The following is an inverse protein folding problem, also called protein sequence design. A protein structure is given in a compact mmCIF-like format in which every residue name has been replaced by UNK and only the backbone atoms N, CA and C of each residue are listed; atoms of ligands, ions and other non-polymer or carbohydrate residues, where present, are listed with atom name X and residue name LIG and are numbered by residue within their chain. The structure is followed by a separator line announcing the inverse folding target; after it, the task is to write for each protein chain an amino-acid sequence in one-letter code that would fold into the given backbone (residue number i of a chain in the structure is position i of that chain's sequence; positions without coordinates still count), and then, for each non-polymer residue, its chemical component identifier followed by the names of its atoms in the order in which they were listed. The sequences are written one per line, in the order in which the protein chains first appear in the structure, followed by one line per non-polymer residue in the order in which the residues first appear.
data_IF_733234213265
#
_entry.id   IF_733234213265
#
_cell.length_a   1.000
_cell.length_b   1.000
_cell.length_c   1.000
_cell.angle_alpha   90.00
_cell.angle_beta   90.00
_cell.angle_gamma   90.00
#
_symmetry.space_group_name_H-M   'P 1'
#
loop_
_entity.id
_entity.type
_entity.pdbx_description
1 polymer ?
#
# COMPACT_ATOMS: atom_id res chain seq x y z
N UNK A 1 0.97 26.13 20.17
CA UNK A 1 -0.07 27.20 19.93
C UNK A 1 0.08 27.05 18.37
N UNK A 2 -1.05 27.08 17.71
CA UNK A 2 -1.43 27.18 16.02
C UNK A 2 -0.88 28.37 15.76
N UNK A 3 -0.03 28.19 14.44
CA UNK A 3 0.07 29.53 14.03
C UNK A 3 -0.21 29.09 12.35
N UNK A 4 -1.67 29.24 12.08
CA UNK A 4 -2.27 29.45 10.66
C UNK A 4 -1.60 30.28 10.23
N UNK A 5 -0.84 30.14 8.93
CA UNK A 5 -0.49 30.81 8.10
C UNK A 5 0.97 31.16 8.49
N UNK A 6 1.73 30.37 9.09
CA UNK A 6 3.34 30.51 8.66
C UNK A 6 3.99 29.62 7.49
N UNK A 7 3.91 30.75 6.35
CA UNK A 7 4.21 30.17 5.28
C UNK A 7 5.31 29.46 5.28
N UNK A 8 6.21 29.10 6.26
CA UNK A 8 6.98 28.23 6.61
C UNK A 8 7.18 26.80 6.80
N UNK A 9 5.81 26.80 7.20
CA UNK A 9 5.73 25.27 7.31
C UNK A 9 5.17 24.61 6.12
N UNK A 10 4.46 25.43 5.09
CA UNK A 10 4.11 25.27 3.85
C UNK A 10 5.48 24.96 2.87
N UNK A 11 6.18 25.81 3.47
CA UNK A 11 7.50 25.37 2.84
C UNK A 11 8.59 24.54 2.53
N UNK A 12 8.79 23.80 4.09
CA UNK A 12 9.39 23.01 4.85
C UNK A 12 8.80 21.71 5.03
N UNK A 13 7.79 22.06 5.13
CA UNK A 13 6.78 20.60 5.54
C UNK A 13 6.10 19.96 4.53
N UNK A 14 5.95 18.74 4.17
CA UNK A 14 4.97 18.25 3.62
C UNK A 14 4.80 16.62 3.83
N UNK A 15 3.89 15.79 2.98
CA UNK A 15 3.71 14.56 3.21
C UNK A 15 4.87 13.55 2.52
N UNK A 16 4.83 12.34 3.22
CA UNK A 16 5.15 10.85 2.11
C UNK A 16 3.56 10.22 2.04
N UNK A 17 3.52 10.30 0.36
CA UNK A 17 2.46 9.10 0.42
C UNK A 17 2.58 8.47 -0.21
N UNK A 18 2.50 7.24 0.93
CA UNK A 18 2.70 6.20 0.69
C UNK A 18 1.89 5.25 0.06
N UNK A 19 2.17 4.84 -1.05
CA UNK A 19 0.84 3.91 -1.88
C UNK A 19 0.17 2.70 -1.09
N UNK A 20 0.98 2.05 -0.33
CA UNK A 20 0.58 1.29 0.82
C UNK A 20 -0.67 1.78 1.47
N UNK A 21 0.23 2.43 2.14
CA UNK A 21 -0.86 2.66 3.53
C UNK A 21 -1.94 3.70 3.04
N UNK A 22 -2.23 4.16 1.85
CA UNK A 22 -3.24 4.45 1.70
C UNK A 22 -4.14 4.14 1.08
N UNK A 23 -4.19 2.71 0.20
CA UNK A 23 -4.27 1.88 -0.26
C UNK A 23 -4.81 0.93 1.07
N UNK A 24 -4.39 0.77 2.14
CA UNK A 24 -5.22 -0.16 3.72
C UNK A 24 -6.17 0.33 3.60
N UNK A 25 -6.10 2.11 3.54
CA UNK A 25 -7.51 2.64 4.72
C UNK A 25 -8.52 2.88 3.60
N UNK A 26 -8.68 1.96 1.89
CA UNK A 26 -9.41 2.29 0.93
C UNK A 26 -9.50 3.69 0.20
N UNK A 27 -8.96 4.30 0.52
CA UNK A 27 -8.82 5.45 -0.26
C UNK A 27 -8.07 5.82 -1.75
N UNK A 28 -9.31 6.42 -2.81
CA UNK A 28 -8.83 6.70 -3.96
C UNK A 28 -8.16 7.52 -3.74
N UNK A 29 -7.00 6.83 -4.70
CA UNK A 29 -5.67 7.33 -5.10
C UNK A 29 -6.10 9.01 -5.74
N UNK A 30 -6.80 9.15 -7.12
CA UNK A 30 -6.74 10.40 -7.10
C UNK A 30 -7.81 11.60 -6.58
N UNK A 31 -8.85 11.40 -5.43
CA UNK A 31 -9.06 11.96 -4.70
C UNK A 31 -8.48 12.27 -3.74
N UNK A 32 -7.47 11.45 -3.32
CA UNK A 32 -6.70 11.91 -2.00
C UNK A 32 -5.21 12.90 -2.71
N UNK A 33 -5.26 12.41 -3.56
CA UNK A 33 -3.94 13.54 -4.09
C UNK A 33 -4.50 15.02 -4.57
N UNK A 34 -5.80 15.22 -4.94
CA UNK A 34 -6.61 16.01 -5.09
C UNK A 34 -6.94 16.76 -3.84
N UNK A 35 -6.94 16.33 -3.17
CA UNK A 35 -7.44 16.71 -2.09
C UNK A 35 -6.44 17.42 -0.79
N UNK A 36 -5.05 17.42 -1.41
CA UNK A 36 -4.02 17.45 -0.58
C UNK A 36 -2.90 18.66 -1.56
N UNK A 37 -3.50 18.50 -3.05
CA UNK A 37 -3.28 19.43 -3.93
C UNK A 37 -4.34 20.89 -3.48
N UNK A 38 -5.29 20.68 -3.68
CA UNK A 38 -6.35 21.86 -3.14
C UNK A 38 -5.96 22.41 -1.88
N UNK A 39 -5.93 21.76 -0.95
CA UNK A 39 -5.45 22.00 0.70
C UNK A 39 -4.25 22.92 0.43
N UNK A 40 -3.71 22.99 -0.38
CA UNK A 40 -2.06 23.67 -0.55
C UNK A 40 -0.73 22.61 0.46
N UNK A 41 -1.45 21.43 0.51
CA UNK A 41 -0.55 20.28 1.45
C UNK A 41 0.34 19.91 0.30
N UNK A 42 1.70 19.84 0.51
CA UNK A 42 2.71 19.94 -0.54
C UNK A 42 3.10 17.86 -0.57
N UNK A 43 3.01 17.10 -1.71
CA UNK A 43 3.71 16.14 -1.14
C UNK A 43 5.49 16.16 -1.85
N UNK A 44 5.97 15.92 -0.53
CA UNK A 44 7.29 16.08 -0.29
C UNK A 44 7.87 14.76 -1.32
N UNK A 45 7.30 13.48 -0.73
CA UNK A 45 7.57 12.54 -1.21
C UNK A 45 6.32 11.54 -1.61
N UNK A 46 6.87 10.47 -2.54
CA UNK A 46 6.23 9.23 -2.74
C UNK A 46 6.66 7.41 -3.13
N UNK A 47 5.99 7.11 -2.12
CA UNK A 47 6.50 5.51 -1.85
C UNK A 47 5.57 5.08 -2.74
N UNK A 48 6.11 4.63 -3.28
CA UNK A 48 5.92 3.04 -4.51
C UNK A 48 5.78 1.95 -3.75
N UNK A 49 4.54 1.25 -3.40
CA UNK A 49 4.47 0.32 -2.60
C UNK A 49 3.05 -0.26 -2.88
N UNK A 50 2.78 -1.41 -2.87
CA UNK A 50 1.66 -2.19 -3.26
C UNK A 50 1.41 -3.55 -1.67
N UNK A 51 -0.09 -2.86 -0.66
CA UNK A 51 -0.70 -4.37 -0.02
C UNK A 51 -0.65 -5.63 -0.50
N UNK A 52 -0.75 -6.69 0.27
CA UNK A 52 -1.52 -7.56 0.00
C UNK A 52 -3.39 -7.22 0.11
N UNK A 53 -3.95 -8.14 -0.93
CA UNK A 53 -5.77 -8.37 -1.09
C UNK A 53 -6.18 -9.41 -0.94
N UNK A 54 -6.76 -9.88 -0.18
CA UNK A 54 -7.61 -11.33 -0.09
C UNK A 54 -9.59 -10.79 -0.16
N UNK A 55 -10.22 -11.90 -0.35
CA UNK A 55 -11.33 -11.94 0.02
C UNK A 55 -11.50 -13.01 1.35
N UNK A 56 -11.57 -12.28 2.47
CA UNK A 56 -11.65 -12.91 3.91
C UNK A 56 -12.81 -14.09 4.03
N UNK A 57 -14.10 -14.51 3.07
CA UNK A 57 -14.54 -15.50 3.29
C UNK A 57 -14.26 -16.77 2.05
N UNK A 58 -13.34 -16.23 1.75
CA UNK A 58 -13.02 -17.35 0.84
C UNK A 58 -11.51 -18.23 1.68
N UNK A 59 -11.57 -19.60 2.32
CA UNK A 59 -10.96 -20.49 3.22
C UNK A 59 -9.86 -20.43 2.63
N UNK A 60 -9.48 -20.54 1.42
CA UNK A 60 -8.77 -20.52 0.10
C UNK A 60 -7.56 -19.37 0.43
N UNK A 61 -8.56 -18.23 0.47
CA UNK A 61 -7.59 -16.93 0.80
C UNK A 61 -6.79 -16.64 2.00
N UNK A 62 -7.82 -17.11 3.18
CA UNK A 62 -7.31 -17.21 4.42
C UNK A 62 -5.97 -18.08 4.69
N UNK A 63 -5.83 -19.57 4.08
CA UNK A 63 -4.57 -20.56 4.07
C UNK A 63 -3.72 -19.58 3.55
N UNK A 64 -3.74 -19.22 2.37
CA UNK A 64 -2.87 -18.48 1.63
C UNK A 64 -2.34 -17.57 2.13
N UNK A 65 -2.66 -16.28 2.82
CA UNK A 65 -2.25 -15.40 3.26
C UNK A 65 -1.52 -15.79 4.84
N UNK A 66 -1.44 -17.12 5.23
CA UNK A 66 -0.72 -17.55 6.70
C UNK A 66 0.46 -17.40 6.30
N UNK A 67 1.15 -17.64 5.12
CA UNK A 67 2.89 -17.64 4.14
C UNK A 67 3.51 -16.43 4.72
N UNK A 68 2.58 -15.18 5.05
CA UNK A 68 3.19 -13.78 5.17
C UNK A 68 2.81 -13.74 6.68
N UNK A 69 2.41 -14.58 7.36
CA UNK A 69 2.42 -14.08 8.98
C UNK A 69 4.05 -14.53 9.40
N UNK A 70 4.55 -13.51 9.89
CA UNK A 70 6.16 -13.84 10.42
C UNK A 70 6.28 -12.65 11.26
N UNK A 71 7.11 -12.92 12.10
CA UNK A 71 7.77 -12.66 13.45
C UNK A 71 8.38 -10.97 13.37
N UNK A 72 8.76 -10.58 11.99
CA UNK A 72 9.94 -9.08 12.58
C UNK A 72 9.18 -7.98 12.64
N UNK A 73 8.18 -7.81 11.75
CA UNK A 73 7.07 -6.82 11.37
C UNK A 73 5.83 -7.06 12.14
N UNK A 74 5.07 -5.86 12.04
CA UNK A 74 3.31 -5.81 12.35
C UNK A 74 2.84 -5.88 11.03
N UNK A 75 2.06 -6.38 10.65
CA UNK A 75 0.96 -6.91 9.39
C UNK A 75 -0.17 -6.32 9.49
N UNK A 76 -0.25 -4.93 9.65
CA UNK A 76 -1.81 -4.47 10.20
C UNK A 76 -2.97 -4.95 8.97
N UNK A 77 -3.71 -5.44 9.23
CA UNK A 77 -4.58 -5.56 8.43
C UNK A 77 -6.27 -4.83 8.45
N UNK A 78 -6.83 -4.33 7.21
CA UNK A 78 -7.79 -3.75 7.31
C UNK A 78 -8.98 -4.49 6.66
N UNK A 79 -10.08 -4.51 7.12
CA UNK A 79 -11.11 -5.21 6.56
C UNK A 79 -12.46 -4.43 6.84
N UNK A 80 -13.13 -4.13 4.70
CA UNK A 80 -13.91 -3.44 4.29
C UNK A 80 -15.12 -4.25 4.60
N UNK A 81 -15.94 -3.73 5.26
CA UNK A 81 -17.31 -4.44 4.96
C UNK A 81 -18.63 -3.99 4.40
N UNK A 82 -19.47 -4.32 4.46
CA UNK A 82 -20.71 -4.16 2.71
C UNK A 82 -21.18 -2.98 3.11
N UNK A 83 -21.28 -2.29 4.56
CA UNK A 83 -22.09 -0.87 5.14
C UNK A 83 -20.59 0.44 4.74
N UNK A 84 -19.13 -0.29 4.11
CA UNK A 84 -18.22 0.37 3.96
C UNK A 84 -17.65 0.94 5.32
N UNK A 85 -18.44 -0.33 6.26
CA UNK A 85 -17.39 0.33 8.07
C UNK A 85 -15.93 -0.60 7.54
N UNK A 86 -15.25 -0.23 8.45
CA UNK A 86 -13.55 -0.83 8.46
C UNK A 86 -13.59 -0.84 9.65
N UNK A 87 -13.16 -3.06 10.07
CA UNK A 87 -12.22 -3.44 10.94
C UNK A 87 -11.14 -3.29 10.53
N UNK A 88 -10.33 -2.93 11.82
CA UNK A 88 -8.65 -2.88 11.78
C UNK A 88 -7.97 -3.64 13.06
N UNK A 89 -6.82 -4.58 12.13
CA UNK A 89 -6.36 -5.49 13.33
C UNK A 89 -5.13 -4.77 12.98
N UNK A 90 -4.61 -4.65 14.64
CA UNK A 90 -3.11 -3.97 14.56
C UNK A 90 -1.88 -5.23 13.91
N UNK A 91 -2.27 -6.85 13.94
CA UNK A 91 -1.50 -7.28 13.18
C UNK A 91 -1.97 -8.86 12.38
N UNK A 92 -1.84 -9.45 11.37
CA UNK A 92 -2.17 -10.57 10.76
C UNK A 92 -2.22 -11.59 11.48
N UNK A 93 -1.87 -11.99 12.87
CA UNK A 93 -2.42 -13.12 13.67
C UNK A 93 -3.89 -12.41 14.18
N UNK A 94 -3.87 -11.34 14.49
CA UNK A 94 -5.42 -10.87 15.17
C UNK A 94 -5.98 -11.16 14.09
N UNK A 95 -5.97 -10.44 12.99
CA UNK A 95 -7.08 -11.26 12.24
C UNK A 95 -7.06 -12.67 11.95
N UNK A 96 -5.96 -13.22 11.58
CA UNK A 96 -6.72 -14.98 11.25
C UNK A 96 -7.15 -15.30 12.68
N UNK A 97 -6.89 -14.96 13.80
CA UNK A 97 -7.62 -15.30 15.03
C UNK A 97 -9.10 -15.24 15.61
N UNK A 98 -9.33 -14.32 14.21
CA UNK A 98 -10.75 -13.52 14.93
C UNK A 98 -11.77 -14.10 14.04
N UNK A 99 -11.49 -15.27 13.18
CA UNK A 99 -12.51 -16.15 12.89
C UNK A 99 -13.72 -15.43 12.09
N UNK A 100 -15.10 -16.07 11.78
CA UNK A 100 -15.86 -15.40 10.94
C UNK A 100 -16.03 -13.57 11.18
N UNK A 101 -16.04 -12.86 10.06
CA UNK A 101 -16.13 -11.71 10.42
C UNK A 101 -17.28 -10.87 9.33
N UNK A 102 -18.57 -10.77 10.15
CA UNK A 102 -19.87 -10.11 9.37
C UNK A 102 -19.88 -8.88 8.80
N UNK A 103 -20.41 -9.82 7.65
CA UNK A 103 -20.13 -8.64 6.55
C UNK A 103 -18.92 -8.23 5.72
N UNK A 104 -17.92 -8.88 6.31
CA UNK A 104 -16.85 -8.91 5.52
C UNK A 104 -16.50 -9.08 3.83
N UNK A 105 -16.34 -7.82 3.07
CA UNK A 105 -16.04 -7.81 1.78
C UNK A 105 -14.69 -8.14 1.25
N UNK A 106 -13.79 -7.26 1.50
CA UNK A 106 -12.33 -7.69 1.01
C UNK A 106 -11.68 -7.35 2.48
N UNK A 107 -10.01 -7.64 2.25
CA UNK A 107 -8.99 -7.28 3.55
C UNK A 107 -7.79 -6.93 2.78
N UNK A 108 -7.03 -6.12 2.99
CA UNK A 108 -6.17 -5.49 3.00
C UNK A 108 -5.05 -5.66 4.14
N UNK A 109 -4.03 -6.27 3.47
CA UNK A 109 -2.98 -6.42 4.42
C UNK A 109 -1.48 -5.48 4.41
N UNK A 110 -1.18 -5.00 5.45
CA UNK A 110 0.41 -4.13 4.97
C UNK A 110 1.68 -5.22 5.18
N UNK A 111 1.78 -5.64 4.10
CA UNK A 111 2.95 -6.61 3.62
C UNK A 111 3.15 -5.89 2.22
N UNK A 112 4.47 -5.26 2.23
CA UNK A 112 5.01 -4.95 0.72
C UNK A 112 5.21 -5.93 -0.45
N UNK A 113 4.27 -6.23 -1.45
CA UNK A 113 4.91 -6.72 -2.32
C UNK A 113 5.59 -6.50 -3.62
N UNK A 114 6.75 -6.89 -4.12
CA UNK A 114 7.42 -6.46 -5.05
C UNK A 114 6.37 -6.04 -6.28
N UNK A 115 7.09 -4.78 -6.94
CA UNK A 115 5.71 -4.11 -8.04
C UNK A 115 5.61 -4.78 -8.98
N UNK A 116 7.13 -5.28 -9.40
CA UNK A 116 6.69 -6.52 -10.74
C UNK A 116 6.30 -7.71 -11.05
N UNK A 117 5.87 -8.11 -9.62
CA UNK A 117 5.26 -9.67 -9.24
C UNK A 117 3.90 -9.37 -8.87
N UNK A 118 3.13 -10.44 -8.97
CA UNK A 118 2.06 -10.81 -7.85
C UNK A 118 2.14 -11.56 -7.12
N UNK A 119 1.20 -11.90 -6.03
CA UNK A 119 1.19 -13.09 -5.06
C UNK A 119 0.97 -13.89 -5.92
N UNK A 120 0.71 -15.70 -6.13
CA UNK A 120 -0.47 -16.70 -6.25
C UNK A 120 -1.58 -16.21 -5.86
N UNK A 121 -2.81 -16.40 -6.89
CA UNK A 121 -3.93 -16.68 -6.79
C UNK A 121 -4.39 -17.27 -5.27
N UNK A 122 -5.40 -17.23 -4.49
CA UNK A 122 -6.42 -16.63 -4.61
C UNK A 122 -6.04 -14.83 -4.23
N UNK A 123 -4.53 -14.69 -3.89
CA UNK A 123 -4.24 -13.57 -2.95
C UNK A 123 -4.01 -12.36 -4.40
N UNK A 124 -4.22 -11.29 -4.32
CA UNK A 124 -4.16 -10.19 -4.99
C UNK A 124 -3.31 -9.26 -4.44
N UNK A 125 -3.15 -8.41 -5.10
CA UNK A 125 -1.94 -7.10 -4.74
C UNK A 125 -2.64 -5.42 -4.86
N UNK A 126 -2.12 -4.38 -4.54
CA UNK A 126 -3.32 -2.96 -4.59
C UNK A 126 -2.09 -2.62 -5.69
N UNK A 127 -1.70 -3.10 -6.28
CA UNK A 127 -0.55 -2.74 -7.70
C UNK A 127 -1.32 -1.48 -8.63
N UNK A 128 -2.69 -1.75 -8.74
CA UNK A 128 -3.33 -0.66 -9.49
C UNK A 128 -3.30 0.72 -8.94
N UNK A 129 -3.28 0.41 -7.55
CA UNK A 129 -3.33 2.36 -6.78
C UNK A 129 -1.99 2.97 -7.29
N UNK A 130 -0.95 2.15 -7.41
CA UNK A 130 0.43 2.60 -7.72
C UNK A 130 0.33 3.08 -9.55
N UNK A 131 -0.31 2.13 -10.04
CA UNK A 131 -0.43 2.41 -11.47
C UNK A 131 -1.25 3.54 -11.92
N UNK A 132 -2.16 4.27 -10.64
CA UNK A 132 -2.91 5.53 -11.13
C UNK A 132 -2.14 6.47 -10.00
N UNK A 133 -1.15 6.12 -9.58
CA UNK A 133 -0.02 7.01 -8.88
C UNK A 133 0.62 7.51 -10.28
N UNK A 134 1.54 7.06 -10.60
CA UNK A 134 1.88 7.03 -11.79
C UNK A 134 0.93 7.50 -13.21
N UNK A 135 0.05 7.36 -13.28
CA UNK A 135 -0.98 7.74 -14.66
C UNK A 135 -1.05 9.49 -13.50
N UNK A 136 -1.50 9.76 -12.45
CA UNK A 136 -1.64 11.32 -12.03
C UNK A 136 -0.37 11.86 -12.41
N UNK A 137 0.79 11.27 -11.63
CA UNK A 137 2.22 12.05 -11.98
C UNK A 137 2.14 12.56 -13.57
N UNK A 138 1.72 11.73 -14.59
CA UNK A 138 1.89 12.16 -15.97
C UNK A 138 1.07 13.64 -16.56
N UNK A 139 0.13 13.39 -15.43
CA UNK A 139 -0.85 15.30 -15.64
C UNK A 139 -0.84 16.02 -14.50
N UNK A 140 0.63 16.08 -13.86
CA UNK A 140 1.03 16.70 -12.67
C UNK A 140 2.73 16.20 -12.16
N UNK A 141 3.45 16.41 -13.33
CA UNK A 141 4.61 16.28 -13.06
C UNK A 141 5.30 17.52 -12.34
N UNK A 142 5.08 18.40 -11.74
CA UNK A 142 5.68 19.69 -10.93
C UNK A 142 5.01 19.33 -9.83
N UNK A 143 4.03 18.25 -9.11
CA UNK A 143 3.40 17.63 -8.01
C UNK A 143 4.19 17.32 -6.90
N UNK A 144 5.05 16.29 -7.47
CA UNK A 144 6.24 15.36 -6.65
C UNK A 144 7.21 15.28 -7.69
N UNK A 145 8.69 14.99 -7.10
CA UNK A 145 9.77 15.08 -7.86
C UNK A 145 10.66 13.71 -7.36
N UNK A 146 9.99 13.38 -5.92
CA UNK A 146 10.67 12.62 -5.45
C UNK A 146 9.70 11.01 -5.44
N UNK A 147 10.30 10.05 -5.94
CA UNK A 147 9.59 8.34 -5.50
C UNK A 147 10.58 8.08 -5.03
N UNK A 148 10.12 6.66 -4.24
CA UNK A 148 11.29 5.66 -3.76
C UNK A 148 10.02 4.24 -4.09
N UNK A 149 10.74 3.40 -3.88
CA UNK A 149 10.47 1.89 -3.70
C UNK A 149 10.67 1.38 -2.84
N UNK A 150 9.84 1.13 -1.80
CA UNK A 150 10.37 0.27 -0.61
C UNK A 150 10.48 -1.53 -0.38
N UNK A 151 11.47 -1.90 -0.27
CA UNK A 151 11.85 -3.02 -0.71
C UNK A 151 12.35 -3.70 0.74
N UNK A 152 11.86 -3.36 2.25
CA UNK A 152 12.18 -3.73 3.34
C UNK A 152 11.58 -5.37 3.45
N UNK A 153 10.61 -5.64 2.84
CA UNK A 153 10.65 -6.84 2.98
C UNK A 153 10.84 -7.99 2.62
N UNK A 154 11.89 -8.09 1.40
CA UNK A 154 12.03 -9.04 0.60
C UNK A 154 13.31 -10.07 1.75
N UNK A 155 13.56 -9.80 2.89
CA UNK A 155 14.42 -10.74 3.75
C UNK A 155 13.37 -11.51 4.46
N UNK A 156 11.67 -11.74 4.34
CA UNK A 156 10.65 -12.40 4.57
C UNK A 156 9.73 -12.92 3.97
N UNK A 157 10.09 -12.41 2.39
CA UNK A 157 9.02 -12.96 1.56
C UNK A 157 8.98 -14.32 1.59
N UNK A 158 7.76 -14.91 1.10
CA UNK A 158 7.72 -16.02 0.44
C UNK A 158 8.36 -16.58 -0.14
N UNK A 159 9.31 -18.10 0.04
CA UNK A 159 10.32 -18.59 -1.58
C UNK A 159 9.64 -18.45 -2.74
N UNK A 160 8.27 -18.18 -2.79
CA UNK A 160 7.72 -18.23 -4.29
C UNK A 160 8.22 -16.73 -5.17
N UNK A 161 8.43 -15.51 -4.20
CA UNK A 161 8.47 -13.97 -4.41
C UNK A 161 10.14 -13.66 -4.11
N UNK A 162 11.02 -14.61 -3.46
CA UNK A 162 12.00 -14.61 -3.38
C UNK A 162 12.78 -14.95 -4.77
N UNK A 163 13.87 -13.31 -4.70
CA UNK A 163 14.47 -13.79 -5.77
C UNK A 163 16.45 -12.97 -4.94
N UNK A 164 17.24 -13.13 -5.75
CA UNK A 164 18.15 -12.36 -4.96
C UNK A 164 17.45 -10.62 -5.38
N UNK A 165 18.44 -9.67 -4.12
CA UNK A 165 17.68 -8.37 -3.81
C UNK A 165 18.05 -7.12 -5.13
N UNK A 166 18.83 -7.41 -5.57
CA UNK A 166 19.61 -7.08 -6.90
C UNK A 166 18.65 -7.09 -7.78
N UNK A 167 18.36 -8.63 -8.52
CA UNK A 167 17.23 -8.82 -9.17
C UNK A 167 15.56 -8.15 -8.92
N UNK A 168 15.33 -7.86 -8.02
CA UNK A 168 14.17 -7.76 -6.95
C UNK A 168 14.20 -5.93 -7.59
N UNK A 169 14.96 -5.41 -6.98
CA UNK A 169 15.15 -4.08 -7.06
C UNK A 169 15.10 -3.89 -8.80
N UNK A 170 15.92 -4.11 -9.25
CA UNK A 170 16.22 -3.79 -11.20
C UNK A 170 14.58 -4.18 -11.36
N UNK A 171 13.75 -5.41 -11.20
CA UNK A 171 12.93 -5.32 -11.81
C UNK A 171 11.41 -4.56 -11.06
N UNK A 172 11.98 -4.12 -10.13
CA UNK A 172 10.99 -2.82 -9.65
C UNK A 172 10.93 -1.85 -10.44
N UNK A 173 11.94 -1.34 -10.58
CA UNK A 173 12.70 0.11 -11.08
C UNK A 173 11.75 -0.29 -12.68
N UNK A 174 12.96 -1.42 -13.45
CA UNK A 174 12.05 -1.58 -14.48
C UNK A 174 10.61 -1.64 -14.87
N UNK A 175 9.44 -1.94 -14.18
CA UNK A 175 8.09 -1.82 -14.00
C UNK A 175 7.94 -0.48 -13.80
N UNK A 176 8.29 0.24 -12.72
CA UNK A 176 7.70 1.29 -12.52
C UNK A 176 8.09 2.30 -13.72
N UNK A 177 9.45 2.07 -14.22
CA UNK A 177 9.78 2.88 -15.80
C UNK A 177 9.08 2.62 -16.93
N UNK A 178 8.84 1.59 -17.09
CA UNK A 178 7.50 0.85 -17.79
C UNK A 178 6.20 1.44 -17.78
N UNK A 179 6.00 2.31 -16.51
CA UNK A 179 4.02 2.59 -15.89
C UNK A 179 4.24 3.63 -15.92
N UNK A 180 5.17 4.50 -15.66
CA UNK A 180 5.36 6.01 -15.52
C UNK A 180 4.69 6.60 -16.63
#
# INVERSE_FOLDING_TARGET
QDRPGDLRLREHLGINYDTCHFALEYDNVRSSLEVLENEGIRISKIHLSSALVLDPRDPSAVAAIRAFDEPTYFHQVLVLGDAAAITRFVDLPDFLNAGEIAGAVEARVHFHIPLDSEPAPPLRSTRRDVEAVLAWRRDHPEACRHYEIETYTWGVLPQGLQRPVEEQIAGEYAWVLGNA
#
